data_IF_382828880022
#
_entry.id   IF_382828880022
#
_cell.length_a   1.000
_cell.length_b   1.000
_cell.length_c   1.000
_cell.angle_alpha   90.00
_cell.angle_beta   90.00
_cell.angle_gamma   90.00
#
_symmetry.space_group_name_H-M   'P 1'
#
loop_
_entity.id
_entity.type
_entity.pdbx_description
1 polymer ?
#
# COMPACT_ATOMS: atom_id res chain seq x y z
N UNK A 1 39.85 27.68 10.09
CA UNK A 1 40.44 27.22 11.83
C UNK A 1 39.07 26.17 11.37
N UNK A 2 39.58 24.97 12.33
CA UNK A 2 38.75 23.31 12.36
C UNK A 2 37.07 24.14 13.09
N UNK A 3 37.40 25.90 13.88
CA UNK A 3 36.20 26.05 15.04
C UNK A 3 35.41 26.80 14.25
N UNK A 4 35.60 26.98 12.68
CA UNK A 4 34.50 27.89 11.82
C UNK A 4 33.57 27.24 10.99
N UNK A 5 33.45 26.05 11.06
CA UNK A 5 32.28 25.14 10.21
C UNK A 5 31.93 24.05 11.15
N UNK A 6 30.30 23.81 11.10
CA UNK A 6 29.86 22.75 11.37
C UNK A 6 29.45 21.75 9.92
N UNK A 7 29.46 20.80 9.88
CA UNK A 7 28.95 19.52 8.90
C UNK A 7 28.30 18.60 9.89
N UNK A 8 26.90 18.31 9.63
CA UNK A 8 26.05 17.32 10.14
C UNK A 8 26.77 15.84 8.41
N UNK A 9 26.82 14.85 9.80
CA UNK A 9 27.41 13.62 8.98
C UNK A 9 26.05 12.23 9.46
N UNK A 10 25.86 11.63 8.29
CA UNK A 10 24.93 9.99 8.47
C UNK A 10 26.02 9.29 9.17
N UNK A 11 25.42 8.28 9.73
CA UNK A 11 25.66 7.11 9.95
C UNK A 11 24.93 5.71 10.64
N UNK A 12 25.11 4.80 10.09
CA UNK A 12 24.10 3.55 10.10
C UNK A 12 22.58 3.67 9.66
N UNK A 13 22.91 4.77 8.17
CA UNK A 13 21.11 4.91 7.69
C UNK A 13 20.71 3.95 7.23
N UNK A 14 19.68 3.11 7.42
CA UNK A 14 18.84 2.48 6.74
C UNK A 14 18.50 2.41 5.12
N UNK A 15 18.84 1.69 3.97
CA UNK A 15 18.68 1.98 3.15
C UNK A 15 16.91 2.19 2.63
N UNK A 16 15.99 1.98 3.51
CA UNK A 16 14.65 2.52 3.36
C UNK A 16 14.72 3.54 3.64
N UNK A 17 15.30 4.65 3.97
CA UNK A 17 15.28 5.92 4.34
C UNK A 17 15.80 6.65 3.85
N UNK A 18 15.19 7.89 3.23
CA UNK A 18 15.74 9.04 2.38
C UNK A 18 15.74 9.76 3.85
N UNK A 19 16.70 10.72 3.36
CA UNK A 19 17.27 12.09 5.08
C UNK A 19 17.17 13.53 3.78
N UNK A 20 16.40 14.16 3.99
CA UNK A 20 16.65 15.87 3.40
C UNK A 20 17.44 16.56 4.13
N UNK A 21 17.93 17.36 3.99
CA UNK A 21 18.57 18.57 5.15
C UNK A 21 18.71 20.31 5.13
N UNK A 22 17.81 20.52 5.26
CA UNK A 22 18.00 22.11 5.41
C UNK A 22 19.11 22.71 6.30
N UNK A 23 19.94 23.42 6.21
CA UNK A 23 20.48 24.63 7.09
C UNK A 23 20.18 25.64 7.06
N UNK A 24 20.51 26.23 8.45
CA UNK A 24 19.78 27.66 8.65
C UNK A 24 21.42 28.35 9.73
N UNK A 25 21.90 29.17 8.78
CA UNK A 25 22.81 29.28 9.58
C UNK A 25 22.91 30.85 10.15
N UNK A 26 24.19 31.83 10.11
CA UNK A 26 24.09 32.87 10.98
C UNK A 26 23.45 33.82 10.41
N UNK A 27 22.53 33.74 9.24
CA UNK A 27 22.15 34.89 7.70
C UNK A 27 20.77 34.54 8.09
N UNK A 28 20.34 33.45 9.07
CA UNK A 28 18.72 33.40 9.40
C UNK A 28 18.56 32.55 8.22
N UNK A 29 19.10 32.57 7.00
CA UNK A 29 18.19 32.10 5.99
C UNK A 29 18.66 30.42 5.81
N UNK A 30 17.43 30.34 5.35
CA UNK A 30 17.57 28.34 4.99
C UNK A 30 17.72 28.23 4.01
N UNK A 31 18.88 26.98 3.55
CA UNK A 31 19.64 26.43 2.20
C UNK A 31 19.15 25.30 2.61
N UNK A 32 18.10 24.59 1.69
CA UNK A 32 17.43 23.29 0.85
C UNK A 32 18.72 22.91 0.66
N UNK A 33 18.80 21.60 0.91
CA UNK A 33 20.41 20.49 0.34
C UNK A 33 21.56 20.94 0.94
N UNK A 34 21.06 21.80 1.40
CA UNK A 34 22.79 21.95 2.50
C UNK A 34 22.45 21.57 4.21
N UNK A 35 23.57 21.01 4.46
CA UNK A 35 24.14 20.01 5.67
C UNK A 35 25.47 20.50 6.39
N UNK A 36 25.83 21.47 5.95
CA UNK A 36 26.89 22.37 6.24
C UNK A 36 26.70 23.91 6.64
N UNK A 37 27.45 24.54 7.37
CA UNK A 37 27.62 26.00 8.04
C UNK A 37 29.22 26.57 7.76
N UNK A 38 29.24 27.37 7.21
CA UNK A 38 30.55 27.90 7.13
C UNK A 38 30.65 29.29 7.66
N UNK A 39 32.10 30.01 7.81
CA UNK A 39 32.47 31.44 8.66
C UNK A 39 31.73 31.31 10.45
N UNK A 40 31.46 30.48 10.85
CA UNK A 40 31.33 30.20 12.00
C UNK A 40 32.04 30.97 13.08
N UNK A 41 31.98 31.68 14.38
CA UNK A 41 32.36 31.99 15.30
C UNK A 41 31.91 31.18 16.88
N UNK A 42 32.92 30.89 17.44
CA UNK A 42 32.70 30.38 18.89
C UNK A 42 31.63 31.57 19.55
N UNK A 43 30.44 30.43 19.93
CA UNK A 43 28.81 31.09 20.46
C UNK A 43 28.22 30.90 19.32
N UNK A 44 28.19 31.08 18.23
CA UNK A 44 27.72 30.87 17.24
C UNK A 44 26.67 29.83 16.95
N UNK A 45 25.28 29.70 16.48
CA UNK A 45 24.27 28.85 16.64
C UNK A 45 23.83 28.34 15.16
N UNK A 46 24.52 26.86 14.31
CA UNK A 46 24.09 26.81 13.15
C UNK A 46 22.64 25.41 13.85
N UNK A 47 21.50 26.26 12.74
CA UNK A 47 19.91 24.69 13.00
C UNK A 47 20.16 24.23 11.62
N UNK A 48 19.71 22.96 12.02
CA UNK A 48 19.56 21.93 10.87
C UNK A 48 18.21 21.22 10.85
N UNK A 49 17.53 21.58 9.97
CA UNK A 49 16.12 20.34 9.66
C UNK A 49 16.40 19.22 8.86
N UNK A 50 16.29 17.71 9.88
CA UNK A 50 16.34 16.87 8.86
C UNK A 50 14.94 16.48 8.83
N UNK A 51 14.10 16.22 7.35
CA UNK A 51 13.42 15.48 6.97
C UNK A 51 13.41 13.94 7.12
N UNK A 52 12.75 13.03 7.31
CA UNK A 52 12.94 11.85 7.06
C UNK A 52 11.95 10.88 6.67
N UNK A 53 11.90 10.21 5.22
CA UNK A 53 10.92 9.79 4.53
C UNK A 53 11.20 8.24 4.51
N UNK A 54 10.05 7.60 5.16
CA UNK A 54 10.56 5.87 5.01
C UNK A 54 9.45 5.48 3.53
N UNK A 55 10.52 4.81 2.51
CA UNK A 55 10.57 4.71 0.78
C UNK A 55 9.48 3.05 0.68
N UNK A 56 9.62 2.05 2.42
CA UNK A 56 9.14 0.75 2.13
C UNK A 56 8.85 0.70 3.76
N UNK A 57 8.34 -0.98 4.05
CA UNK A 57 8.50 -0.87 5.35
C UNK A 57 9.59 -2.56 5.61
N UNK A 58 10.84 -2.34 6.25
CA UNK A 58 11.36 -3.20 5.72
C UNK A 58 11.27 -4.75 6.66
N UNK A 59 12.02 -5.59 6.28
CA UNK A 59 11.38 -6.62 7.30
C UNK A 59 12.33 -7.13 8.61
N UNK A 60 12.02 -7.77 9.46
CA UNK A 60 12.45 -7.80 11.00
C UNK A 60 14.15 -7.84 11.04
N UNK A 61 14.59 -7.69 10.12
CA UNK A 61 16.31 -7.63 10.33
C UNK A 61 17.00 -5.85 9.96
N UNK A 62 16.01 -5.23 9.51
CA UNK A 62 16.53 -3.92 9.58
C UNK A 62 16.83 -2.81 10.83
N UNK A 63 17.91 -2.14 10.37
CA UNK A 63 18.36 -1.34 11.90
C UNK A 63 17.11 -0.32 11.28
N UNK A 64 16.81 0.44 12.99
CA UNK A 64 15.97 0.71 13.31
C UNK A 64 16.28 2.16 13.71
N UNK A 65 17.56 2.20 13.67
CA UNK A 65 18.40 3.57 14.25
C UNK A 65 19.70 4.17 13.26
N UNK A 66 19.80 5.21 13.07
CA UNK A 66 20.93 5.85 12.39
C UNK A 66 21.38 7.18 13.51
N UNK A 67 22.98 7.36 13.43
CA UNK A 67 22.76 9.15 14.16
C UNK A 67 23.65 10.04 13.42
N UNK A 68 23.21 11.18 13.48
CA UNK A 68 23.14 12.55 12.89
C UNK A 68 24.20 12.66 13.86
N UNK A 69 25.84 13.38 13.44
CA UNK A 69 26.29 13.81 14.32
C UNK A 69 27.56 14.70 13.16
N UNK A 70 28.00 16.09 14.14
CA UNK A 70 28.74 16.78 13.82
C UNK A 70 30.39 16.59 13.55
N UNK A 71 30.62 16.49 12.53
CA UNK A 71 31.71 16.30 12.01
C UNK A 71 32.58 16.87 12.89
N UNK A 72 33.62 16.12 13.65
CA UNK A 72 35.20 16.21 14.90
C UNK A 72 34.18 16.85 16.77
N UNK A 73 33.25 16.83 16.11
CA UNK A 73 32.62 16.79 17.76
C UNK A 73 32.10 15.66 18.44
N UNK A 74 32.06 15.23 19.88
CA UNK A 74 31.74 13.78 20.16
C UNK A 74 30.43 14.00 20.43
N UNK A 75 29.67 14.70 20.82
CA UNK A 75 27.98 14.99 20.78
C UNK A 75 27.34 14.09 19.68
N UNK A 76 26.71 13.33 19.63
CA UNK A 76 25.83 13.21 18.88
C UNK A 76 24.28 12.71 18.63
N UNK A 77 23.24 12.85 18.16
CA UNK A 77 21.87 12.71 17.82
C UNK A 77 21.49 11.31 17.37
N UNK A 78 20.96 10.25 18.32
CA UNK A 78 20.78 8.88 17.85
C UNK A 78 19.12 9.28 17.71
N UNK A 79 18.81 8.09 16.45
CA UNK A 79 17.61 8.70 16.09
C UNK A 79 16.59 7.52 15.65
N UNK A 80 15.67 6.78 16.70
CA UNK A 80 15.03 5.79 16.38
C UNK A 80 14.02 5.65 15.89
N UNK A 81 13.86 5.13 14.78
CA UNK A 81 12.32 4.62 13.47
C UNK A 81 11.92 3.51 13.35
N UNK A 82 10.60 3.68 14.39
CA UNK A 82 9.70 2.72 14.25
C UNK A 82 8.75 2.46 13.14
N UNK A 83 8.42 1.37 11.95
CA UNK A 83 7.70 1.83 11.13
C UNK A 83 6.94 0.68 11.67
N UNK A 84 4.85 1.15 11.19
CA UNK A 84 4.19 0.96 11.21
C UNK A 84 3.36 0.16 10.09
N UNK A 85 3.99 -0.77 9.88
CA UNK A 85 3.63 -1.55 8.64
C UNK A 85 2.42 -2.86 8.69
N UNK A 86 2.16 -2.75 10.28
CA UNK A 86 0.54 -3.64 10.18
C UNK A 86 -0.57 -3.00 10.50
N UNK A 87 -1.65 -3.59 10.40
CA UNK A 87 -3.04 -2.81 10.23
C UNK A 87 -3.25 -3.69 11.81
N UNK A 88 -4.26 -2.64 12.50
CA UNK A 88 -3.84 -2.73 14.52
C UNK A 88 -4.85 -4.65 14.04
N UNK A 89 -5.85 -4.53 13.06
CA UNK A 89 -7.24 -6.04 12.71
C UNK A 89 -6.01 -6.71 12.29
N UNK A 90 -5.30 -6.50 11.81
CA UNK A 90 -4.45 -7.79 11.56
C UNK A 90 -3.67 -9.01 12.52
N UNK A 91 -3.56 -8.44 13.61
CA UNK A 91 -3.23 -9.37 14.89
C UNK A 91 -4.11 -10.12 15.29
N UNK A 92 -5.63 -10.08 15.09
CA UNK A 92 -6.72 -11.08 15.32
C UNK A 92 -7.42 -11.83 14.26
N UNK A 93 -6.38 -12.47 13.91
CA UNK A 93 -6.41 -13.83 12.78
C UNK A 93 -7.11 -14.77 13.71
N UNK A 94 -8.22 -15.12 12.75
CA UNK A 94 -8.95 -15.98 13.37
C UNK A 94 -8.76 -17.28 12.18
N UNK A 95 -7.89 -18.32 12.57
CA UNK A 95 -7.72 -19.37 11.64
C UNK A 95 -8.96 -20.16 11.92
N UNK A 96 -9.60 -20.95 10.90
CA UNK A 96 -10.44 -22.11 10.64
C UNK A 96 -11.73 -21.13 10.80
N UNK A 97 -12.01 -19.98 11.04
CA UNK A 97 -12.97 -19.13 11.18
C UNK A 97 -13.94 -19.54 10.44
N UNK A 98 -15.52 -19.81 11.84
CA UNK A 98 -16.94 -19.95 10.86
C UNK A 98 -17.34 -19.21 10.45
N UNK A 99 -16.78 -17.56 10.15
CA UNK A 99 -16.95 -16.92 9.11
C UNK A 99 -16.22 -16.62 7.42
N UNK A 100 -15.20 -18.39 7.34
CA UNK A 100 -14.62 -18.19 6.55
C UNK A 100 -15.00 -19.74 6.18
N UNK A 101 -16.26 -20.04 6.52
CA UNK A 101 -16.88 -21.66 6.24
C UNK A 101 -15.71 -22.82 6.58
N UNK A 102 -15.39 -22.01 7.31
CA UNK A 102 -14.11 -22.85 8.38
C UNK A 102 -12.84 -23.67 7.35
N UNK A 103 -12.79 -22.81 6.33
CA UNK A 103 -11.75 -23.18 4.88
C UNK A 103 -10.65 -22.08 4.35
N UNK A 104 -10.42 -21.30 6.09
CA UNK A 104 -9.62 -19.95 5.63
C UNK A 104 -9.22 -19.04 7.32
N UNK A 105 -8.52 -18.37 6.72
CA UNK A 105 -8.52 -17.33 7.97
C UNK A 105 -9.27 -16.30 7.88
N UNK A 106 -10.46 -15.54 8.81
CA UNK A 106 -10.66 -14.39 8.91
C UNK A 106 -9.63 -13.03 9.41
N UNK A 107 -9.65 -11.93 8.39
CA UNK A 107 -8.78 -11.39 8.58
C UNK A 107 -9.21 -9.84 8.27
N UNK A 108 -9.30 -8.92 9.08
CA UNK A 108 -9.53 -7.74 8.82
C UNK A 108 -11.03 -7.36 8.18
N UNK A 109 -11.61 -7.81 8.44
CA UNK A 109 -13.22 -8.13 7.49
C UNK A 109 -12.91 -8.95 6.31
N UNK A 110 -12.02 -9.39 5.94
CA UNK A 110 -12.26 -10.76 4.75
C UNK A 110 -11.72 -12.08 5.00
N UNK A 111 -11.82 -13.16 4.60
CA UNK A 111 -11.21 -14.22 4.62
C UNK A 111 -10.34 -14.62 3.29
N UNK A 112 -9.14 -15.22 3.92
CA UNK A 112 -8.12 -15.29 3.77
C UNK A 112 -8.11 -16.93 3.17
N UNK A 113 -8.66 -17.96 2.19
CA UNK A 113 -8.99 -18.92 1.77
C UNK A 113 -8.08 -20.04 1.97
N UNK A 114 -7.98 -21.49 2.47
CA UNK A 114 -7.15 -22.43 2.58
C UNK A 114 -6.71 -22.59 1.06
N UNK A 115 -6.12 -23.14 0.58
CA UNK A 115 -5.71 -23.93 -1.05
C UNK A 115 -6.81 -24.55 -1.49
N UNK A 116 -7.47 -24.86 -2.67
CA UNK A 116 -8.29 -25.41 -3.06
C UNK A 116 -9.68 -24.77 -2.61
N UNK A 117 -9.79 -23.55 -2.09
CA UNK A 117 -10.70 -22.86 -1.48
C UNK A 117 -11.01 -21.67 -1.83
N UNK A 118 -12.78 -20.92 -2.79
CA UNK A 118 -12.67 -19.76 -3.33
C UNK A 118 -14.34 -19.33 -2.46
N UNK A 119 -14.36 -17.71 -3.26
CA UNK A 119 -15.31 -17.42 -2.30
C UNK A 119 -14.92 -16.59 -1.42
N UNK A 120 -15.85 -15.05 -1.03
CA UNK A 120 -15.88 -14.73 -0.42
C UNK A 120 -15.90 -14.65 1.05
N UNK A 121 -15.92 -16.06 1.61
CA UNK A 121 -16.29 -16.70 3.05
C UNK A 121 -15.73 -18.09 2.47
N UNK A 122 -14.92 -18.39 1.87
CA UNK A 122 -14.17 -19.79 0.87
C UNK A 122 -15.51 -21.16 1.09
N UNK A 123 -16.63 -20.62 0.70
CA UNK A 123 -17.71 -21.61 0.64
C UNK A 123 -17.43 -22.67 -0.73
N UNK A 124 -16.90 -22.50 -1.66
CA UNK A 124 -16.69 -23.57 -2.25
C UNK A 124 -15.48 -23.89 -2.60
N UNK A 125 -15.13 -24.86 -3.28
CA UNK A 125 -13.91 -26.56 -3.10
C UNK A 125 -13.62 -26.22 -5.08
N UNK A 126 -12.52 -25.75 -4.80
CA UNK A 126 -12.24 -25.70 -6.54
C UNK A 126 -12.20 -27.37 -7.54
N UNK A 127 -12.61 -27.23 -8.11
CA UNK A 127 -13.11 -27.96 -8.97
C UNK A 127 -14.43 -29.10 -8.88
N UNK A 128 -15.16 -28.86 -7.92
CA UNK A 128 -16.59 -29.42 -7.47
C UNK A 128 -17.72 -28.85 -9.00
N UNK A 129 -18.84 -29.88 -9.17
CA UNK A 129 -19.44 -29.78 -10.42
C UNK A 129 -20.50 -28.63 -10.31
N UNK A 130 -20.62 -27.62 -10.48
CA UNK A 130 -21.15 -26.70 -11.46
C UNK A 130 -22.76 -26.87 -11.37
N UNK A 131 -23.71 -27.76 -10.78
CA UNK A 131 -24.90 -27.85 -10.67
C UNK A 131 -25.79 -27.03 -9.58
N UNK A 132 -25.74 -27.04 -8.72
CA UNK A 132 -25.93 -26.23 -7.21
C UNK A 132 -25.29 -24.88 -7.79
N UNK A 133 -24.14 -24.08 -7.38
CA UNK A 133 -23.81 -23.14 -6.99
C UNK A 133 -23.69 -22.07 -8.54
N UNK A 134 -24.53 -22.60 -10.05
CA UNK A 134 -24.78 -21.73 -11.04
C UNK A 134 -25.84 -21.02 -10.77
N UNK A 135 -26.72 -20.99 -10.03
CA UNK A 135 -27.86 -20.28 -10.18
C UNK A 135 -27.87 -18.94 -9.41
N UNK A 136 -26.60 -18.81 -8.48
CA UNK A 136 -26.64 -17.28 -7.88
C UNK A 136 -25.66 -16.46 -8.83
N UNK A 137 -25.20 -16.84 -10.03
CA UNK A 137 -24.51 -16.61 -11.31
C UNK A 137 -25.60 -16.12 -12.37
N UNK A 138 -26.73 -16.02 -11.99
CA UNK A 138 -27.82 -15.70 -12.74
C UNK A 138 -29.03 -15.06 -12.39
N UNK A 139 -29.43 -14.03 -13.06
CA UNK A 139 -30.10 -12.94 -12.54
C UNK A 139 -31.36 -13.32 -12.57
N UNK A 140 -32.04 -14.23 -13.33
CA UNK A 140 -33.65 -14.91 -13.35
C UNK A 140 -33.48 -15.71 -14.12
N UNK A 141 -34.55 -17.00 -13.51
CA UNK A 141 -35.26 -18.22 -14.24
C UNK A 141 -34.65 -18.16 -15.82
N UNK A 142 -34.35 -19.21 -16.62
CA UNK A 142 -34.20 -19.15 -17.99
C UNK A 142 -33.14 -18.01 -18.26
N UNK A 143 -32.41 -16.63 -17.84
CA UNK A 143 -31.40 -15.77 -18.59
C UNK A 143 -30.21 -16.97 -18.50
N UNK A 144 -29.43 -16.54 -19.07
CA UNK A 144 -28.07 -17.20 -19.22
C UNK A 144 -26.60 -16.75 -18.20
N UNK A 145 -26.11 -17.31 -17.55
CA UNK A 145 -25.53 -17.24 -16.48
C UNK A 145 -24.23 -16.10 -16.76
N UNK A 146 -24.29 -15.39 -15.96
CA UNK A 146 -23.88 -14.03 -16.56
C UNK A 146 -23.77 -12.94 -17.16
N UNK A 147 -25.04 -12.79 -17.92
CA UNK A 147 -25.42 -12.40 -18.69
C UNK A 147 -25.00 -13.23 -20.36
N UNK A 148 -24.23 -14.70 -20.09
CA UNK A 148 -23.50 -14.66 -20.89
C UNK A 148 -22.01 -13.70 -21.51
N UNK A 149 -21.86 -12.81 -20.43
CA UNK A 149 -20.86 -11.93 -21.08
C UNK A 149 -19.61 -12.02 -19.72
N UNK A 150 -19.45 -13.28 -18.76
CA UNK A 150 -18.67 -13.76 -18.27
C UNK A 150 -18.91 -15.03 -17.74
N UNK A 151 -17.77 -15.38 -16.56
CA UNK A 151 -17.50 -16.82 -16.35
C UNK A 151 -18.07 -16.69 -14.99
N UNK A 152 -18.63 -17.73 -14.76
CA UNK A 152 -19.62 -17.89 -13.20
C UNK A 152 -18.71 -18.97 -12.55
N UNK A 153 -17.49 -18.30 -11.52
CA UNK A 153 -17.26 -19.15 -10.59
C UNK A 153 -17.28 -18.78 -8.97
N UNK A 154 -17.60 -20.00 -8.09
CA UNK A 154 -18.00 -19.77 -6.71
C UNK A 154 -19.06 -18.73 -6.95
N UNK A 155 -20.19 -19.01 -7.41
CA UNK A 155 -21.43 -17.63 -6.82
C UNK A 155 -21.35 -16.45 -7.78
N UNK A 156 -20.26 -15.98 -8.25
CA UNK A 156 -19.46 -14.60 -8.73
C UNK A 156 -18.89 -14.99 -10.01
N UNK A 157 -19.79 -13.85 -10.96
CA UNK A 157 -19.25 -13.68 -12.26
C UNK A 157 -18.32 -12.51 -12.55
N UNK A 158 -17.50 -13.28 -13.31
CA UNK A 158 -15.64 -12.57 -13.69
C UNK A 158 -16.09 -12.63 -14.83
N UNK A 159 -16.63 -11.07 -14.94
CA UNK A 159 -16.92 -10.24 -16.88
C UNK A 159 -15.74 -10.96 -17.52
N UNK A 160 -16.11 -10.56 -18.75
CA UNK A 160 -15.42 -10.69 -19.90
C UNK A 160 -14.59 -9.27 -20.52
N UNK A 161 -13.37 -9.09 -20.42
CA UNK A 161 -13.08 -8.19 -21.21
C UNK A 161 -13.44 -8.07 -22.60
N UNK A 162 -13.29 -6.29 -23.04
CA UNK A 162 -14.12 -5.71 -23.94
C UNK A 162 -13.07 -4.83 -24.99
N UNK A 163 -12.78 -5.02 -26.26
CA UNK A 163 -12.58 -3.69 -27.11
C UNK A 163 -13.37 -2.92 -27.07
N UNK A 164 -14.50 -2.93 -26.76
CA UNK A 164 -15.26 -1.92 -27.07
C UNK A 164 -15.61 -1.02 -25.30
N UNK A 165 -15.33 -1.32 -24.79
CA UNK A 165 -15.19 -1.07 -23.19
C UNK A 165 -15.75 -1.77 -21.63
N UNK A 166 -15.69 -1.18 -20.87
CA UNK A 166 -15.64 -2.29 -19.59
C UNK A 166 -17.74 -2.79 -19.39
N UNK A 167 -17.29 -4.51 -19.37
CA UNK A 167 -18.46 -4.91 -18.66
C UNK A 167 -18.43 -5.22 -17.36
N UNK A 168 -19.72 -4.73 -16.83
CA UNK A 168 -19.78 -4.71 -14.96
C UNK A 168 -21.01 -5.62 -14.25
N UNK A 169 -21.61 -5.49 -13.22
CA UNK A 169 -22.55 -5.56 -12.43
C UNK A 169 -22.34 -7.23 -12.11
N UNK A 170 -22.96 -7.63 -11.03
CA UNK A 170 -23.00 -9.26 -10.60
C UNK A 170 -23.33 -10.16 -11.18
N UNK A 171 -23.99 -9.51 -12.37
CA UNK A 171 -24.27 -10.45 -13.11
C UNK A 171 -23.82 -10.39 -14.46
N UNK A 172 -22.79 -9.61 -14.41
CA UNK A 172 -22.17 -8.87 -16.00
C UNK A 172 -23.38 -8.26 -17.00
N UNK A 173 -24.52 -7.65 -16.66
CA UNK A 173 -25.44 -7.39 -17.46
C UNK A 173 -25.18 -5.59 -17.55
N UNK A 174 -24.34 -5.16 -17.17
CA UNK A 174 -23.83 -3.63 -17.34
C UNK A 174 -22.83 -4.22 -18.20
N UNK A 175 -23.07 -2.41 -19.08
CA UNK A 175 -21.95 -2.01 -20.05
C UNK A 175 -21.74 -0.55 -19.91
N UNK A 176 -20.42 0.15 -20.87
CA UNK A 176 -20.74 1.77 -20.62
C UNK A 176 -20.57 1.90 -22.55
N UNK A 177 -20.85 1.14 -23.38
CA UNK A 177 -20.64 1.54 -25.31
C UNK A 177 -22.15 0.63 -25.80
N UNK A 178 -22.93 0.08 -25.04
CA UNK A 178 -24.23 0.20 -25.58
C UNK A 178 -25.32 0.85 -25.07
N UNK A 179 -24.57 2.31 -24.79
CA UNK A 179 -25.79 3.42 -25.05
C UNK A 179 -26.79 3.75 -26.00
N UNK A 180 -27.04 4.53 -25.83
CA UNK A 180 -28.12 5.28 -27.47
C UNK A 180 -26.66 5.98 -28.17
N UNK A 181 -26.64 6.10 -29.43
CA UNK A 181 -25.98 6.99 -30.12
C UNK A 181 -26.49 8.68 -31.02
N UNK A 182 -26.46 9.40 -30.96
CA UNK A 182 -26.65 10.68 -31.32
C UNK A 182 -25.40 11.10 -32.51
N UNK A 183 -25.91 10.94 -34.05
CA UNK A 183 -24.41 11.07 -35.04
C UNK A 183 -23.24 10.49 -35.24
N UNK A 184 -23.93 9.02 -34.60
CA UNK A 184 -22.56 8.23 -34.27
C UNK A 184 -21.62 8.14 -32.98
N UNK A 185 -22.32 9.22 -32.26
CA UNK A 185 -21.81 9.64 -30.94
C UNK A 185 -22.12 8.82 -30.04
N UNK A 186 -21.83 8.20 -29.17
CA UNK A 186 -22.41 7.65 -28.01
C UNK A 186 -22.89 8.61 -26.42
N UNK A 187 -24.42 8.48 -26.26
CA UNK A 187 -24.57 9.52 -25.00
C UNK A 187 -23.74 9.09 -23.92
N UNK A 188 -23.10 9.54 -23.54
CA UNK A 188 -22.09 9.50 -22.33
C UNK A 188 -22.35 10.63 -21.50
#
# INVERSE_FOLDING_TARGET
>A
SIRSKVELSVWDQPEDLNLFFTATCQDGVSYPGQRKCEGLKIGDTASFEVSVEARSCPGKHAQHMFTLRPVGFRDSLEVGVTYNCRCGCSAGLEPDSTRCSSNGTYVCGLCECNPGFLGTRCECQEGESQSGYQNLCREAEGKPLCSGRGQCSCNQCSCFESEFGKIYGPFCECDNFSCARNKGVLCS
#
